data_IF_590377333497
#
_entry.id   IF_590377333497
#
_cell.length_a   1.000
_cell.length_b   1.000
_cell.length_c   1.000
_cell.angle_alpha   90.00
_cell.angle_beta   90.00
_cell.angle_gamma   90.00
#
_symmetry.space_group_name_H-M   'P 1'
#
loop_
_entity.id
_entity.type
_entity.pdbx_description
1 polymer ?
#
# COMPACT_ATOMS: atom_id res chain seq x y z
N UNK A 1 -7.50 28.87 -9.82
CA UNK A 1 -6.64 28.84 -9.26
C UNK A 1 -5.44 29.82 -9.91
N UNK A 2 -4.60 31.16 -9.77
CA UNK A 2 -4.15 31.71 -10.51
C UNK A 2 -2.67 31.53 -10.65
N UNK A 3 -1.63 31.25 -11.66
CA UNK A 3 -0.58 30.45 -11.83
C UNK A 3 0.41 31.50 -12.50
N UNK A 4 1.80 32.54 -11.93
CA UNK A 4 2.31 32.97 -12.53
C UNK A 4 3.81 32.26 -13.38
N UNK A 5 3.50 32.02 -14.45
CA UNK A 5 4.51 31.65 -14.86
C UNK A 5 5.64 32.60 -15.38
N UNK A 6 7.08 31.95 -15.37
CA UNK A 6 8.60 33.07 -15.39
C UNK A 6 8.81 34.52 -14.70
N UNK A 7 8.27 33.86 -13.01
CA UNK A 7 8.45 35.35 -12.25
C UNK A 7 9.48 35.23 -11.72
N UNK A 8 10.50 35.67 -12.31
CA UNK A 8 12.20 36.19 -11.76
C UNK A 8 12.25 36.48 -10.29
N UNK A 9 11.52 37.87 -10.00
CA UNK A 9 11.49 38.88 -8.90
C UNK A 9 10.95 37.85 -7.38
N UNK A 10 10.22 36.78 -7.60
CA UNK A 10 9.64 35.95 -6.99
C UNK A 10 10.02 34.58 -6.60
N UNK A 11 11.47 34.45 -7.47
CA UNK A 11 11.53 32.52 -7.56
C UNK A 11 12.17 32.48 -6.65
N UNK A 12 12.07 31.52 -5.99
CA UNK A 12 12.84 31.48 -4.55
C UNK A 12 12.71 31.73 -3.17
N UNK A 13 11.63 32.96 -3.49
CA UNK A 13 11.39 33.21 -1.91
C UNK A 13 10.66 32.19 -1.00
N UNK A 14 11.07 31.91 0.36
CA UNK A 14 10.45 31.48 0.95
C UNK A 14 10.11 32.14 2.24
N UNK A 15 9.18 32.06 3.68
CA UNK A 15 8.92 32.39 4.36
C UNK A 15 8.12 33.57 4.36
N UNK A 16 7.49 34.55 5.54
CA UNK A 16 6.16 35.24 5.58
C UNK A 16 6.75 36.71 5.43
N UNK A 17 5.86 37.25 4.15
CA UNK A 17 5.76 38.53 3.83
C UNK A 17 5.02 39.44 4.81
N UNK A 18 5.31 40.13 6.01
CA UNK A 18 4.57 40.78 7.27
C UNK A 18 3.51 40.00 7.19
N UNK A 19 2.14 40.56 7.50
CA UNK A 19 0.80 39.91 7.99
C UNK A 19 -0.22 39.45 6.96
N UNK A 20 0.35 39.52 5.80
CA UNK A 20 0.00 39.42 4.11
C UNK A 20 -0.08 38.15 3.64
N UNK A 21 1.43 37.38 3.15
CA UNK A 21 1.68 36.51 2.30
C UNK A 21 2.22 35.63 3.14
N UNK A 22 2.36 34.38 3.05
CA UNK A 22 3.48 32.86 3.34
C UNK A 22 4.26 32.49 1.90
N UNK A 23 5.44 32.63 1.68
CA UNK A 23 6.05 32.02 0.28
C UNK A 23 6.65 30.73 1.03
N UNK A 24 6.22 29.80 -0.28
CA UNK A 24 7.25 28.46 0.37
C UNK A 24 6.96 27.70 -0.99
N UNK A 25 8.39 27.06 -0.85
CA UNK A 25 9.14 26.07 -2.16
C UNK A 25 8.77 24.67 -2.21
N UNK A 26 7.88 24.14 -3.27
CA UNK A 26 7.79 22.75 -3.29
C UNK A 26 8.20 22.25 -4.71
N UNK A 27 8.79 20.90 -4.66
CA UNK A 27 8.42 20.47 -6.55
C UNK A 27 9.02 21.47 -7.39
N UNK A 28 10.80 22.65 -6.77
CA UNK A 28 10.73 23.37 -7.70
C UNK A 28 9.75 24.62 -8.56
N UNK A 29 8.77 24.57 -7.58
CA UNK A 29 7.67 26.04 -7.70
C UNK A 29 7.89 26.86 -6.43
N UNK A 30 7.52 27.77 -6.88
CA UNK A 30 7.84 29.27 -5.41
C UNK A 30 5.84 29.01 -5.16
N UNK A 31 5.39 29.37 -4.33
CA UNK A 31 3.80 29.24 -3.80
C UNK A 31 3.77 29.99 -2.91
N UNK A 32 2.76 31.38 -3.22
CA UNK A 32 2.43 32.49 -2.36
C UNK A 32 1.16 32.40 -1.85
N UNK A 33 0.78 31.85 -0.68
CA UNK A 33 -0.99 31.76 -0.31
C UNK A 33 -0.73 33.09 1.02
N UNK A 34 -2.38 33.72 1.02
CA UNK A 34 -2.06 34.09 2.25
C UNK A 34 -2.07 33.86 3.57
N UNK A 35 -1.95 34.57 4.90
CA UNK A 35 -1.90 33.82 6.29
C UNK A 35 -3.28 33.11 6.85
N UNK A 36 -2.85 31.47 6.51
CA UNK A 36 -4.01 30.87 7.22
C UNK A 36 -4.97 31.73 8.74
N UNK A 37 -5.72 32.07 8.25
CA UNK A 37 -6.66 32.34 9.64
C UNK A 37 -7.45 30.63 10.21
N UNK A 38 -6.47 30.37 11.92
CA UNK A 38 -7.86 29.38 11.97
C UNK A 38 -8.55 29.20 12.93
N UNK A 39 -9.51 29.33 12.93
CA UNK A 39 -10.60 29.73 14.15
C UNK A 39 -11.59 28.57 14.61
N UNK A 40 -11.56 27.54 13.68
CA UNK A 40 -12.79 26.44 13.98
C UNK A 40 -11.69 25.62 14.49
N UNK A 41 -13.15 25.24 15.91
CA UNK A 41 -12.97 23.85 16.26
C UNK A 41 -12.76 22.51 15.22
N UNK A 42 -12.13 21.42 15.38
CA UNK A 42 -11.96 20.43 14.89
C UNK A 42 -13.28 19.60 15.46
N UNK A 43 -14.03 19.01 13.98
CA UNK A 43 -14.93 17.31 14.62
C UNK A 43 -14.05 16.34 14.62
N UNK A 44 -14.63 15.64 15.68
CA UNK A 44 -13.99 14.20 15.73
C UNK A 44 -13.56 13.75 14.73
N UNK A 45 -14.36 13.74 13.69
CA UNK A 45 -13.76 12.64 12.34
C UNK A 45 -12.29 13.65 11.76
N UNK A 46 -12.07 14.74 12.00
CA UNK A 46 -10.73 15.15 11.83
C UNK A 46 -10.03 15.50 12.96
N UNK A 47 -10.16 14.94 14.09
CA UNK A 47 -9.23 14.91 15.05
C UNK A 47 -8.90 13.02 15.24
N UNK A 48 -9.56 12.28 14.76
CA UNK A 48 -9.17 11.10 14.40
C UNK A 48 -8.35 10.88 13.07
N UNK A 49 -8.80 11.62 11.96
CA UNK A 49 -7.32 11.92 10.64
C UNK A 49 -6.29 12.10 11.22
N UNK A 50 -6.24 13.31 12.33
CA UNK A 50 -5.03 13.82 12.93
C UNK A 50 -4.20 12.59 13.41
N UNK A 51 -5.23 12.39 14.30
CA UNK A 51 -4.17 10.89 15.24
C UNK A 51 -3.77 9.61 14.25
N UNK A 52 -4.24 9.43 13.23
CA UNK A 52 -3.79 8.46 12.59
C UNK A 52 -2.80 9.33 11.92
N UNK A 53 -2.58 10.12 11.26
CA UNK A 53 -1.41 11.06 10.27
C UNK A 53 -0.48 11.26 11.09
N UNK A 54 -0.70 11.17 11.98
CA UNK A 54 0.70 11.66 13.70
C UNK A 54 1.23 10.06 13.73
N UNK A 55 0.52 9.31 13.85
CA UNK A 55 0.62 7.83 13.70
C UNK A 55 2.02 7.11 12.73
N UNK A 56 0.83 7.73 11.08
CA UNK A 56 1.68 7.47 10.06
C UNK A 56 3.15 8.20 9.90
N UNK A 57 3.37 9.10 10.41
CA UNK A 57 4.12 10.81 10.36
C UNK A 57 4.92 9.90 10.99
N UNK A 58 4.67 9.37 12.32
CA UNK A 58 6.10 8.57 12.84
C UNK A 58 6.48 7.50 12.34
N UNK A 59 5.88 6.31 12.10
CA UNK A 59 6.11 5.54 11.53
C UNK A 59 7.10 5.96 10.26
N UNK A 60 6.75 6.73 9.15
CA UNK A 60 7.25 7.24 7.80
C UNK A 60 8.53 7.51 8.31
N UNK A 61 8.71 8.51 9.06
CA UNK A 61 10.04 8.75 10.05
C UNK A 61 10.90 7.81 10.14
N UNK A 62 10.21 7.04 11.10
CA UNK A 62 10.86 5.62 11.50
C UNK A 62 11.72 4.64 10.16
N UNK A 63 11.05 4.34 9.34
CA UNK A 63 11.08 3.60 8.32
C UNK A 63 12.33 4.06 7.57
N UNK A 64 12.21 5.46 7.38
CA UNK A 64 13.65 6.43 6.50
C UNK A 64 14.36 6.36 6.70
N UNK A 65 14.83 6.67 7.66
CA UNK A 65 15.87 6.34 8.68
C UNK A 65 17.08 4.96 7.93
N UNK A 66 16.38 3.96 7.72
CA UNK A 66 17.14 2.99 6.85
C UNK A 66 17.36 3.76 5.59
N UNK A 67 18.15 3.30 4.66
CA UNK A 67 18.95 4.16 4.02
C UNK A 67 18.41 3.71 2.41
N UNK A 68 17.92 2.39 2.31
CA UNK A 68 17.61 1.01 1.63
C UNK A 68 15.99 1.21 1.26
N UNK A 69 15.42 1.59 2.27
CA UNK A 69 13.68 2.38 2.45
C UNK A 69 13.93 3.42 1.60
N UNK A 70 14.30 4.49 1.86
CA UNK A 70 14.83 6.02 1.55
C UNK A 70 15.09 6.14 -0.08
N UNK A 71 15.83 5.09 -0.30
CA UNK A 71 16.30 5.25 -1.73
C UNK A 71 14.63 4.66 -2.41
N UNK A 72 14.19 3.39 -2.18
CA UNK A 72 12.89 2.49 -2.23
C UNK A 72 11.71 3.61 -2.44
N UNK A 73 11.38 4.24 -1.45
CA UNK A 73 10.26 5.31 -1.59
C UNK A 73 10.50 6.70 -2.45
N UNK A 74 12.10 7.12 -2.57
CA UNK A 74 12.24 7.87 -3.37
C UNK A 74 12.45 7.58 -4.81
N UNK A 75 12.65 6.16 -5.28
CA UNK A 75 12.42 5.74 -6.63
C UNK A 75 11.01 5.93 -6.91
N UNK A 76 9.87 5.56 -6.24
CA UNK A 76 8.17 5.45 -6.25
C UNK A 76 7.82 6.85 -6.01
N UNK A 77 8.43 7.87 -5.78
CA UNK A 77 7.82 9.40 -5.45
C UNK A 77 8.08 10.01 -7.33
N UNK A 78 6.74 10.32 -7.19
CA UNK A 78 6.23 11.21 -8.81
C UNK A 78 6.03 12.52 -8.56
N UNK A 79 6.78 13.41 -9.55
CA UNK A 79 6.67 15.00 -9.28
C UNK A 79 7.36 15.86 -7.96
N UNK A 80 6.26 16.46 -7.58
CA UNK A 80 6.67 17.27 -5.94
C UNK A 80 7.20 16.55 -5.15
N UNK A 81 6.43 15.17 -4.94
CA UNK A 81 6.73 14.38 -3.95
C UNK A 81 7.89 13.67 -2.99
N UNK A 82 8.02 13.56 -2.33
CA UNK A 82 9.56 13.28 -1.26
C UNK A 82 8.89 11.83 -0.94
N UNK A 83 10.15 10.63 -0.80
CA UNK A 83 9.94 9.69 -0.19
C UNK A 83 8.95 8.92 0.92
N UNK A 84 9.23 10.48 2.13
CA UNK A 84 7.94 10.79 3.05
C UNK A 84 6.58 11.10 2.85
N UNK A 85 6.14 11.64 1.60
CA UNK A 85 5.13 11.91 0.72
C UNK A 85 4.52 10.04 0.70
N UNK A 86 5.50 9.32 -0.30
CA UNK A 86 5.18 8.11 -0.62
C UNK A 86 5.09 7.19 0.53
N UNK A 87 6.08 6.97 1.87
CA UNK A 87 5.76 6.65 3.01
C UNK A 87 4.25 6.47 3.78
N UNK A 88 4.11 7.64 3.70
CA UNK A 88 2.53 8.42 4.25
C UNK A 88 1.10 7.54 3.46
N UNK A 89 1.91 7.69 1.83
CA UNK A 89 0.65 7.31 1.41
C UNK A 89 0.82 5.83 1.35
N UNK A 90 1.50 4.75 1.53
CA UNK A 90 1.64 3.44 1.93
C UNK A 90 0.84 2.79 3.22
N UNK A 91 1.29 3.84 4.21
CA UNK A 91 0.38 3.54 5.52
C UNK A 91 -1.00 3.42 5.37
N UNK A 92 -1.86 4.67 4.28
CA UNK A 92 -3.23 4.87 4.69
C UNK A 92 -3.35 4.29 3.06
N UNK A 93 -2.74 3.15 2.79
CA UNK A 93 -3.60 2.36 1.33
C UNK A 93 -3.34 0.86 1.92
N UNK A 94 -4.58 -0.01 1.60
CA UNK A 94 -4.40 -1.56 2.13
C UNK A 94 -3.90 -1.96 0.34
N UNK A 95 -3.26 -3.14 0.81
CA UNK A 95 -2.89 -3.82 -0.58
C UNK A 95 -4.43 -4.74 -0.99
N UNK A 96 -4.40 -4.54 -1.79
CA UNK A 96 -5.74 -5.41 -2.65
C UNK A 96 -6.24 -6.96 -3.23
N UNK A 97 -6.40 -7.85 -2.79
CA UNK A 97 -6.40 -9.35 -3.93
C UNK A 97 -7.46 -9.08 -4.77
N UNK A 98 -7.48 -8.82 -5.87
CA UNK A 98 -8.15 -8.89 -7.06
C UNK A 98 -8.71 -10.12 -7.39
N UNK A 99 -7.37 -10.89 -7.31
CA UNK A 99 -8.55 -12.57 -8.06
C UNK A 99 -7.38 -13.46 -7.09
N UNK A 100 -7.96 -14.88 -6.53
CA UNK A 100 -7.09 -16.41 -6.43
C UNK A 100 -7.87 -17.37 -7.90
N UNK A 101 -6.92 -17.30 -8.33
CA UNK A 101 -7.38 -18.51 -9.91
C UNK A 101 -6.65 -19.83 -8.85
N UNK A 102 -7.29 -20.34 -8.86
CA UNK A 102 -7.11 -21.98 -8.86
C UNK A 102 -7.38 -22.94 -10.00
N UNK A 103 -7.66 -22.65 -11.34
CA UNK A 103 -7.31 -23.92 -12.51
C UNK A 103 -6.59 -24.39 -12.13
N UNK A 104 -5.32 -23.92 -11.75
CA UNK A 104 -3.97 -25.17 -11.83
C UNK A 104 -4.15 -26.10 -10.66
N UNK A 105 -4.95 -25.72 -9.83
CA UNK A 105 -4.96 -26.38 -8.11
C UNK A 105 -5.60 -27.70 -8.45
N UNK A 106 -4.78 -28.90 -8.36
CA UNK A 106 -5.73 -30.14 -8.38
C UNK A 106 -5.50 -30.93 -7.29
N UNK A 107 -5.09 -29.99 -6.18
CA UNK A 107 -4.87 -31.16 -4.86
C UNK A 107 -4.01 -32.11 -4.80
N UNK A 108 -2.89 -31.65 -5.57
CA UNK A 108 -1.95 -32.60 -5.70
C UNK A 108 -0.73 -31.61 -5.28
N UNK A 109 0.21 -32.39 -4.29
CA UNK A 109 1.51 -31.58 -4.23
C UNK A 109 2.19 -30.91 -5.58
N UNK A 110 2.52 -29.98 -5.72
CA UNK A 110 3.13 -29.29 -6.63
C UNK A 110 1.92 -28.53 -7.42
N UNK A 111 0.74 -28.77 -7.58
CA UNK A 111 -0.08 -27.95 -7.87
C UNK A 111 0.07 -26.18 -7.54
N UNK A 112 -0.67 -25.58 -8.50
CA UNK A 112 -0.14 -23.89 -8.52
C UNK A 112 -1.75 -23.12 -7.96
N UNK A 113 -1.43 -22.54 -7.10
CA UNK A 113 -2.50 -21.47 -7.24
C UNK A 113 -1.65 -20.14 -7.17
N UNK A 114 -2.76 -19.40 -8.11
CA UNK A 114 -2.17 -17.97 -8.80
C UNK A 114 -3.06 -16.81 -8.16
N UNK A 115 -2.55 -15.53 -7.53
CA UNK A 115 -2.93 -15.31 -6.45
C UNK A 115 -2.43 -13.21 -7.44
N UNK A 116 -3.69 -12.32 -7.64
CA UNK A 116 -3.83 -11.38 -8.43
C UNK A 116 -3.74 -9.99 -7.41
N UNK A 117 -2.46 -9.53 -6.55
CA UNK A 117 -2.66 -8.52 -6.32
C UNK A 117 -2.26 -7.57 -6.50
N UNK A 118 -2.87 -6.03 -6.15
CA UNK A 118 -2.35 -4.90 -6.58
C UNK A 118 -2.12 -3.97 -5.19
N UNK A 119 -1.02 -3.13 -5.05
CA UNK A 119 -0.86 -2.37 -4.03
C UNK A 119 -0.05 -0.78 -4.93
N UNK A 120 -0.18 0.14 -4.60
CA UNK A 120 0.21 1.24 -4.89
C UNK A 120 1.66 1.14 -4.82
N UNK A 121 2.05 0.38 -3.84
CA UNK A 121 3.85 0.79 -3.37
C UNK A 121 4.16 -0.63 -3.62
N UNK A 122 4.13 -1.59 -2.66
CA UNK A 122 4.96 -2.74 -2.40
C UNK A 122 3.71 -4.01 -1.47
N UNK A 123 3.22 -4.53 -1.93
CA UNK A 123 3.05 -6.48 -0.92
C UNK A 123 4.25 -6.43 -0.76
N UNK A 124 4.21 -7.22 0.65
CA UNK A 124 5.32 -7.39 1.53
C UNK A 124 5.35 -8.94 1.46
N UNK A 125 3.91 -9.43 1.61
CA UNK A 125 3.92 -10.90 1.55
C UNK A 125 2.14 -11.50 1.26
N UNK A 126 2.24 -12.46 0.99
CA UNK A 126 0.94 -13.30 0.74
C UNK A 126 1.16 -14.69 1.00
N UNK A 127 0.33 -15.21 2.00
CA UNK A 127 0.04 -15.85 2.78
C UNK A 127 -1.23 -16.81 2.40
N UNK A 128 -0.97 -18.03 2.14
CA UNK A 128 -2.52 -18.81 1.80
C UNK A 128 -2.69 -20.19 2.57
N UNK A 129 -3.56 -20.31 3.16
CA UNK A 129 -4.12 -21.13 3.68
C UNK A 129 -5.58 -21.99 2.93
N UNK A 130 -5.14 -23.37 2.89
CA UNK A 130 -6.32 -23.94 2.25
C UNK A 130 -7.00 -25.02 2.99
N UNK A 131 -7.89 -24.96 3.19
CA UNK A 131 -8.96 -25.80 4.31
C UNK A 131 -10.41 -26.66 3.74
N UNK A 132 -10.57 -27.52 3.87
CA UNK A 132 -11.32 -28.83 3.04
C UNK A 132 -12.76 -28.18 3.37
N UNK A 133 -13.67 -28.93 2.84
CA UNK A 133 -15.05 -28.59 2.63
C UNK A 133 -15.77 -28.51 4.47
N UNK A 134 -15.05 -29.27 4.88
CA UNK A 134 -15.33 -29.40 6.34
C UNK A 134 -14.56 -28.02 7.58
N UNK A 135 -14.33 -27.18 6.68
CA UNK A 135 -13.36 -26.35 7.87
C UNK A 135 -11.88 -27.05 8.31
N UNK A 136 -11.41 -27.58 7.94
CA UNK A 136 -9.98 -28.86 8.27
C UNK A 136 -9.08 -28.17 7.88
N UNK A 137 -7.77 -27.77 8.20
CA UNK A 137 -6.76 -26.82 7.64
C UNK A 137 -5.63 -27.99 6.88
N UNK A 138 -5.80 -28.20 5.97
CA UNK A 138 -5.04 -29.18 5.13
C UNK A 138 -3.43 -28.52 4.98
N UNK A 139 -3.10 -27.26 4.14
CA UNK A 139 -1.97 -26.42 4.78
C UNK A 139 -1.92 -24.86 4.50
N UNK A 140 -1.33 -24.23 5.15
CA UNK A 140 -0.62 -22.70 5.19
C UNK A 140 0.75 -22.70 4.96
N UNK A 141 1.37 -21.60 3.87
CA UNK A 141 2.39 -20.73 3.36
C UNK A 141 2.32 -19.99 2.95
N UNK A 142 3.61 -19.67 2.62
CA UNK A 142 3.63 -18.14 1.54
C UNK A 142 3.49 -18.10 0.41
N UNK A 143 2.99 -17.86 -0.36
CA UNK A 143 3.33 -17.67 -1.84
C UNK A 143 4.87 -16.75 -2.17
N UNK A 144 5.42 -16.76 -3.88
CA UNK A 144 6.23 -16.54 -4.20
C UNK A 144 5.76 -15.08 -4.83
N UNK A 145 5.94 -14.38 -5.35
CA UNK A 145 5.97 -13.21 -6.11
C UNK A 145 6.77 -14.35 -7.59
N UNK A 146 5.83 -14.38 -8.68
CA UNK A 146 7.13 -14.23 -10.33
C UNK A 146 6.87 -13.05 -10.79
N UNK A 147 8.14 -12.34 -11.24
CA UNK A 147 7.85 -11.43 -12.09
C UNK A 147 7.60 -11.65 -13.38
N UNK A 148 7.57 -12.97 -13.53
CA UNK A 148 6.72 -12.76 -15.45
C UNK A 148 5.39 -13.12 -15.64
N UNK A 149 4.65 -13.47 -14.61
CA UNK A 149 3.69 -13.41 -14.58
C UNK A 149 2.94 -12.15 -14.05
N UNK A 150 3.62 -11.36 -12.81
CA UNK A 150 3.26 -10.79 -11.89
C UNK A 150 2.08 -10.77 -10.89
N UNK A 151 2.43 -12.43 -10.61
CA UNK A 151 1.28 -12.56 -9.68
C UNK A 151 2.10 -13.48 -8.61
N UNK A 152 1.60 -13.59 -6.99
CA UNK A 152 1.73 -13.98 -6.67
C UNK A 152 1.33 -16.19 -6.56
N UNK A 153 2.68 -16.91 -6.65
CA UNK A 153 2.10 -18.06 -7.05
C UNK A 153 2.89 -19.12 -5.69
N UNK A 154 1.51 -19.61 -5.10
CA UNK A 154 1.60 -20.24 -4.25
C UNK A 154 1.70 -22.11 -5.05
N UNK A 155 2.74 -22.54 -4.45
CA UNK A 155 2.92 -24.18 -4.64
C UNK A 155 2.57 -25.10 -3.82
N UNK A 156 1.46 -25.77 -3.79
CA UNK A 156 1.07 -26.88 -2.60
C UNK A 156 2.21 -28.21 -2.09
N UNK A 157 1.99 -28.12 -0.90
CA UNK A 157 3.31 -29.01 -0.48
C UNK A 157 2.09 -30.29 0.26
N UNK A 158 1.11 -29.94 0.34
CA UNK A 158 0.57 -31.25 0.66
C UNK A 158 -0.76 -31.80 0.13
N UNK A 159 -0.92 -32.69 -0.03
CA UNK A 159 -1.37 -33.57 -1.11
C UNK A 159 -3.56 -33.36 0.20
N UNK A 160 -4.43 -32.80 -0.71
CA UNK A 160 -5.79 -32.63 0.12
C UNK A 160 -6.35 -33.42 -1.36
N UNK A 161 -7.11 -34.42 -0.98
CA UNK A 161 -7.47 -35.87 -1.65
C UNK A 161 -9.23 -35.12 -2.03
N UNK A 162 -9.53 -34.47 -1.41
CA UNK A 162 -11.10 -34.06 -1.74
C UNK A 162 -11.05 -32.11 -2.20
N UNK A 163 -9.98 -31.77 -3.44
CA UNK A 163 -10.06 -30.13 -3.89
C UNK A 163 -11.07 -29.78 -4.18
N UNK A 164 -11.87 -30.30 -4.79
CA UNK A 164 -13.22 -29.84 -4.85
C UNK A 164 -14.26 -29.23 -3.11
N UNK A 165 -14.92 -28.52 -3.13
CA UNK A 165 -15.30 -27.67 -2.26
C UNK A 165 -14.08 -27.27 -1.25
N UNK A 166 -13.37 -27.23 -1.01
CA UNK A 166 -12.56 -26.75 -0.44
C UNK A 166 -11.85 -25.06 -0.61
N UNK A 167 -12.12 -24.82 0.78
CA UNK A 167 -11.86 -23.14 0.70
C UNK A 167 -10.18 -22.56 1.01
N UNK A 168 -9.85 -22.10 -0.14
CA UNK A 168 -8.36 -21.68 -0.33
C UNK A 168 -8.53 -19.86 0.16
N UNK A 169 -8.18 -19.46 1.07
CA UNK A 169 -8.02 -18.31 1.62
C UNK A 169 -6.60 -17.49 1.26
N UNK A 170 -6.68 -16.16 0.76
CA UNK A 170 -5.42 -15.63 0.49
C UNK A 170 -5.21 -14.59 1.29
N UNK A 171 -4.02 -14.23 2.13
CA UNK A 171 -3.87 -12.89 2.80
C UNK A 171 -3.07 -12.30 2.57
N UNK A 172 -3.22 -11.25 1.84
CA UNK A 172 -2.11 -10.05 1.25
C UNK A 172 -1.64 -8.94 2.77
N UNK A 173 -0.21 -9.04 2.65
CA UNK A 173 0.14 -8.02 3.92
C UNK A 173 1.22 -6.94 2.78
N UNK A 174 0.91 -5.52 3.42
CA UNK A 174 1.96 -4.10 2.73
C UNK A 174 3.14 -3.94 4.43
N UNK A 175 4.17 -3.53 4.15
CA UNK A 175 5.31 -3.18 4.47
C UNK A 175 4.71 -2.63 6.15
N UNK A 176 3.60 -1.51 5.96
CA UNK A 176 3.13 -0.54 7.16
C UNK A 176 2.93 -1.89 8.00
N UNK A 177 1.80 -3.29 7.17
CA UNK A 177 1.42 -3.50 8.12
C UNK A 177 -0.18 -3.70 8.03
N UNK A 178 -0.75 -3.36 7.02
CA UNK A 178 -2.19 -3.28 6.58
C UNK A 178 -2.44 -4.80 5.49
N UNK A 179 -3.36 -5.22 5.58
CA UNK A 179 -3.72 -6.14 5.28
C UNK A 179 -5.34 -6.37 4.48
N UNK A 180 -5.25 -7.38 3.44
CA UNK A 180 -7.01 -7.89 3.01
C UNK A 180 -6.45 -9.30 2.50
N UNK A 181 -7.18 -9.84 2.84
CA UNK A 181 -7.69 -11.38 2.84
C UNK A 181 -9.16 -11.23 2.04
N UNK A 182 -8.90 -12.67 0.61
CA UNK A 182 -10.13 -12.51 -0.04
C UNK A 182 -10.12 -14.42 0.40
N UNK A 183 -11.32 -15.32 -0.22
CA UNK A 183 -11.64 -15.79 -0.22
C UNK A 183 -12.26 -16.90 -1.11
N UNK A 184 -11.38 -18.02 -1.59
CA UNK A 184 -12.79 -18.85 -2.94
C UNK A 184 -12.38 -19.93 -2.63
N UNK A 185 -13.83 -20.59 -2.80
CA UNK A 185 -14.26 -22.21 -2.82
C UNK A 185 -13.83 -22.84 -4.20
N UNK A 186 -13.20 -23.97 -4.00
CA UNK A 186 -13.02 -24.56 -5.56
C UNK A 186 -14.83 -25.34 -5.59
N UNK A 187 -14.94 -25.16 -6.97
CA UNK A 187 -16.08 -25.38 -7.51
C UNK A 187 -15.88 -26.56 -8.56
N UNK A 188 -16.90 -27.33 -8.78
CA UNK A 188 -16.60 -28.54 -9.58
C UNK A 188 -16.51 -27.72 -11.26
N UNK A 189 -15.78 -28.41 -11.76
CA UNK A 189 -15.65 -28.30 -13.40
C UNK A 189 -16.60 -28.70 -13.86
#
# INVERSE_FOLDING_TARGET
MAESKNNYVMFGMSGKLGKLLIFRQRGGKTIATAIPNRSNVFTEQQLEIQSKFKEAASWARGILKNAENRKFYSSQATGGQSAFNMAIADWFTDPEIKEIDTKDYTGVVGSVIKIGVIDIIKVQSVKVSITTASGTLVEEGNAVFDANSQQWLYTAVQNNATPVGSHIKATATDKPGNSHSLEKVIEAS
#
